data_IF_688876234438
#
_entry.id   IF_688876234438
#
_cell.length_a   1.000
_cell.length_b   1.000
_cell.length_c   1.000
_cell.angle_alpha   90.00
_cell.angle_beta   90.00
_cell.angle_gamma   90.00
#
_symmetry.space_group_name_H-M   'P 1'
#
loop_
_entity.id
_entity.type
_entity.pdbx_description
1 polymer ?
#
# COMPACT_ATOMS: atom_id res chain seq x y z
N UNK A 1 13.55 8.42 -76.62
CA UNK A 1 12.76 9.08 -75.48
C UNK A 1 12.36 7.87 -74.46
N UNK A 2 12.21 7.00 -74.92
CA UNK A 2 11.60 5.47 -73.70
C UNK A 2 12.59 5.15 -72.45
N UNK A 3 13.83 6.04 -72.56
CA UNK A 3 14.68 5.26 -71.32
C UNK A 3 14.32 6.37 -70.21
N UNK A 4 14.07 8.09 -70.64
CA UNK A 4 13.67 8.78 -69.34
C UNK A 4 11.95 8.12 -68.62
N UNK A 5 11.16 7.53 -69.73
CA UNK A 5 9.90 7.05 -69.10
C UNK A 5 9.98 5.83 -68.51
N UNK A 6 11.42 4.69 -68.76
CA UNK A 6 11.24 3.61 -67.49
C UNK A 6 12.16 4.12 -66.59
N UNK A 7 12.98 5.25 -66.39
CA UNK A 7 13.77 5.08 -64.92
C UNK A 7 12.52 6.38 -64.25
N UNK A 8 11.78 7.31 -65.21
CA UNK A 8 10.67 7.54 -64.09
C UNK A 8 9.70 6.45 -63.31
N UNK A 9 9.32 5.26 -63.85
CA UNK A 9 8.61 4.77 -63.92
C UNK A 9 9.17 3.60 -62.46
N UNK A 10 10.22 3.20 -62.65
CA UNK A 10 11.23 2.94 -61.80
C UNK A 10 11.07 3.52 -60.09
N UNK A 11 11.79 4.94 -60.72
CA UNK A 11 11.24 6.02 -59.60
C UNK A 11 10.29 6.02 -58.66
N UNK A 12 9.30 6.13 -59.31
CA UNK A 12 7.70 6.08 -58.96
C UNK A 12 7.31 5.00 -58.36
N UNK A 13 7.81 3.65 -58.59
CA UNK A 13 7.88 2.31 -57.94
C UNK A 13 8.10 2.24 -56.79
N UNK A 14 9.65 2.58 -56.35
CA UNK A 14 10.36 2.94 -55.03
C UNK A 14 9.89 3.88 -54.27
N UNK A 15 9.43 5.15 -54.78
CA UNK A 15 8.71 6.10 -53.76
C UNK A 15 7.46 5.68 -53.27
N UNK A 16 6.86 5.00 -53.80
CA UNK A 16 5.57 3.84 -53.35
C UNK A 16 5.42 2.98 -52.60
N UNK A 17 6.33 2.46 -53.07
CA UNK A 17 7.30 1.31 -51.77
C UNK A 17 7.82 2.04 -50.52
N UNK A 18 8.42 2.68 -50.41
CA UNK A 18 8.93 3.56 -49.40
C UNK A 18 7.66 4.53 -48.70
N UNK A 19 6.99 4.88 -49.17
CA UNK A 19 5.67 5.43 -48.34
C UNK A 19 4.82 4.60 -47.59
N UNK A 20 4.53 3.26 -48.82
CA UNK A 20 3.56 2.40 -47.79
C UNK A 20 4.34 1.80 -46.95
N UNK A 21 6.11 1.45 -46.86
CA UNK A 21 6.59 1.09 -45.66
C UNK A 21 6.27 1.75 -44.36
N UNK A 22 6.63 2.85 -44.86
CA UNK A 22 6.43 4.09 -43.40
C UNK A 22 5.32 4.25 -43.71
N UNK A 23 4.29 4.23 -43.63
CA UNK A 23 2.81 4.08 -43.43
C UNK A 23 2.46 3.06 -42.94
N UNK A 24 2.73 1.59 -42.80
CA UNK A 24 2.23 1.18 -42.04
C UNK A 24 3.26 0.24 -41.48
N UNK A 25 4.42 0.75 -41.18
CA UNK A 25 5.18 1.09 -39.63
C UNK A 25 5.03 2.00 -38.92
N UNK A 26 4.33 3.47 -39.29
CA UNK A 26 3.73 4.11 -38.42
C UNK A 26 2.35 3.66 -37.97
N UNK A 27 1.47 3.32 -38.72
CA UNK A 27 0.11 2.97 -38.31
C UNK A 27 0.35 1.28 -37.41
N UNK A 28 1.26 0.76 -37.95
CA UNK A 28 1.71 -0.85 -36.64
C UNK A 28 2.06 -0.18 -35.04
N UNK A 29 2.87 1.05 -35.42
CA UNK A 29 3.30 1.31 -34.30
C UNK A 29 2.11 2.63 -33.53
N UNK A 30 1.46 3.07 -34.23
CA UNK A 30 0.40 4.07 -33.68
C UNK A 30 -0.83 3.17 -32.99
N UNK A 31 -0.58 1.88 -33.57
CA UNK A 31 -1.68 0.10 -32.82
C UNK A 31 -1.36 -0.24 -31.56
N UNK A 32 -0.19 -0.38 -31.93
CA UNK A 32 0.67 -0.87 -30.48
C UNK A 32 1.11 -0.12 -29.64
N UNK A 33 1.24 1.09 -29.24
CA UNK A 33 0.98 2.05 -28.63
C UNK A 33 -0.51 3.01 -27.93
N UNK A 34 -1.35 2.96 -28.61
CA UNK A 34 -2.56 3.29 -28.45
C UNK A 34 -3.90 2.58 -28.10
N UNK A 35 -3.49 1.54 -28.28
CA UNK A 35 -4.78 0.73 -29.46
C UNK A 35 -4.53 -0.65 -27.77
N UNK A 36 -3.14 -0.45 -27.16
CA UNK A 36 -3.16 -1.16 -25.54
C UNK A 36 -4.39 -1.62 -24.69
N UNK A 37 -4.92 -2.50 -24.46
CA UNK A 37 -5.74 -2.85 -23.89
C UNK A 37 -5.99 -2.50 -22.48
N UNK A 38 -7.17 -1.60 -21.65
CA UNK A 38 -6.52 -1.36 -20.43
C UNK A 38 -5.95 -2.21 -19.24
N UNK A 39 -5.10 -2.28 -18.22
CA UNK A 39 -4.44 -2.94 -17.82
C UNK A 39 -4.09 -2.11 -16.17
N UNK A 40 -4.68 -2.77 -15.21
CA UNK A 40 -4.40 -2.04 -13.74
C UNK A 40 -2.87 -2.06 -13.53
N UNK A 41 -1.74 -2.60 -14.41
CA UNK A 41 -0.40 -3.16 -13.85
C UNK A 41 0.15 -2.19 -14.99
N UNK A 42 -0.44 -0.95 -15.83
CA UNK A 42 0.51 -0.35 -16.46
C UNK A 42 1.03 0.78 -16.25
N UNK A 43 0.91 1.60 -15.42
CA UNK A 43 1.47 3.24 -14.50
C UNK A 43 0.35 3.64 -15.80
N UNK A 44 -0.59 3.43 -16.45
CA UNK A 44 -1.17 4.92 -17.31
C UNK A 44 -2.61 4.76 -16.16
N UNK A 45 -3.28 5.84 -16.25
CA UNK A 45 -4.89 5.88 -15.63
C UNK A 45 -5.64 5.70 -17.16
N UNK A 46 -6.01 4.78 -17.38
CA UNK A 46 -6.94 4.19 -18.79
C UNK A 46 -8.53 3.30 -18.19
N UNK A 47 -8.76 3.35 -19.24
CA UNK A 47 -10.15 2.03 -19.36
C UNK A 47 -11.19 3.17 -18.05
N UNK A 48 -11.66 1.85 -17.43
CA UNK A 48 -12.30 2.13 -16.28
C UNK A 48 -12.12 3.04 -14.50
N UNK A 49 -10.43 3.04 -14.58
CA UNK A 49 -9.62 3.21 -13.62
C UNK A 49 -9.80 4.57 -13.28
N UNK A 50 -10.10 4.95 -11.35
CA UNK A 50 -9.94 6.10 -11.01
C UNK A 50 -8.88 7.05 -10.91
N UNK A 51 -7.78 6.12 -10.59
CA UNK A 51 -6.06 6.97 -10.69
C UNK A 51 -5.67 5.66 -11.48
N UNK A 52 -4.24 5.87 -11.39
CA UNK A 52 -3.33 4.78 -11.87
C UNK A 52 -3.39 3.54 -11.13
N UNK A 53 -3.90 2.86 -12.15
CA UNK A 53 -3.71 1.32 -11.52
C UNK A 53 -4.57 0.91 -10.34
N UNK A 54 -5.49 1.76 -9.99
CA UNK A 54 -6.83 2.09 -8.81
C UNK A 54 -8.07 2.08 -9.21
N UNK A 55 -8.94 1.86 -8.56
CA UNK A 55 -10.77 1.55 -8.40
C UNK A 55 -10.96 1.36 -9.93
N UNK A 56 -12.28 1.45 -9.88
CA UNK A 56 -13.30 1.14 -11.35
C UNK A 56 -13.14 -0.48 -11.06
N UNK A 57 -12.48 -0.74 -12.60
CA UNK A 57 -12.33 -2.06 -12.69
C UNK A 57 -11.53 -2.73 -11.94
N UNK A 58 -10.34 -2.20 -11.28
CA UNK A 58 -9.48 -2.70 -10.65
C UNK A 58 -9.48 -3.06 -9.25
N UNK A 59 -8.68 -4.39 -9.03
CA UNK A 59 -8.67 -5.02 -7.66
C UNK A 59 -8.08 -3.95 -6.26
N UNK A 60 -7.71 -2.99 -6.72
CA UNK A 60 -6.67 -2.32 -5.94
C UNK A 60 -7.50 -0.86 -5.60
N UNK A 61 -7.99 -0.42 -4.78
CA UNK A 61 -8.73 0.37 -4.00
C UNK A 61 -7.85 1.72 -3.86
N UNK A 62 -8.35 2.89 -4.50
CA UNK A 62 -7.19 4.30 -4.84
C UNK A 62 -7.15 4.64 -3.50
N UNK A 63 -5.56 5.34 -2.55
CA UNK A 63 -5.58 5.80 -1.22
C UNK A 63 -6.65 7.12 -1.58
N UNK A 64 -7.06 7.73 -2.57
CA UNK A 64 -7.70 8.79 -2.16
C UNK A 64 -9.20 8.23 -2.34
N UNK A 65 -9.46 6.94 -2.08
CA UNK A 65 -10.99 6.54 -1.66
C UNK A 65 -11.16 5.80 -0.36
N UNK A 66 -10.18 5.87 0.29
CA UNK A 66 -9.84 5.36 1.60
C UNK A 66 -9.47 6.56 2.71
N UNK A 67 -10.31 6.19 3.82
CA UNK A 67 -9.95 7.42 5.65
C UNK A 67 -8.75 6.78 5.63
N UNK A 68 -7.56 7.55 5.95
CA UNK A 68 -6.66 7.14 6.68
C UNK A 68 -7.02 6.45 8.28
N UNK A 69 -5.93 5.60 9.03
CA UNK A 69 -6.82 4.93 10.07
C UNK A 69 -6.28 5.99 11.41
N UNK A 70 -6.93 5.53 12.09
CA UNK A 70 -7.01 6.49 13.32
C UNK A 70 -6.47 6.15 14.46
N UNK A 71 -5.21 6.25 15.24
CA UNK A 71 -4.47 5.78 16.23
C UNK A 71 -5.62 6.16 17.65
N UNK A 72 -5.96 5.40 18.01
CA UNK A 72 -6.81 5.67 19.26
C UNK A 72 -6.35 5.55 20.77
N UNK A 73 -5.29 4.88 20.85
CA UNK A 73 -4.38 5.37 21.57
C UNK A 73 -3.11 4.04 21.78
N UNK A 74 -1.99 4.83 22.64
CA UNK A 74 -0.48 3.87 22.64
C UNK A 74 -0.26 4.40 24.09
N UNK A 75 0.35 2.69 24.68
CA UNK A 75 0.90 2.70 25.60
C UNK A 75 1.85 1.77 25.71
N UNK A 76 3.04 1.89 26.80
CA UNK A 76 4.13 1.13 26.81
C UNK A 76 3.50 0.41 28.40
N UNK A 77 4.38 -0.81 28.67
CA UNK A 77 4.31 -1.56 29.96
C UNK A 77 5.38 -2.20 30.22
N UNK A 78 5.96 -2.06 31.50
CA UNK A 78 7.20 -2.58 31.72
C UNK A 78 6.47 -4.31 31.99
N UNK A 79 8.18 -5.29 31.55
CA UNK A 79 7.82 -6.66 31.60
C UNK A 79 8.67 -7.26 33.02
N UNK A 80 10.33 -6.31 32.69
CA UNK A 80 11.33 -7.17 33.84
C UNK A 80 12.00 -5.06 33.81
N UNK A 81 13.13 -5.13 34.57
CA UNK A 81 13.72 -3.52 34.46
C UNK A 81 14.84 -3.85 32.94
N UNK A 82 14.43 -2.05 32.38
CA UNK A 82 15.04 -2.20 31.33
C UNK A 82 14.03 -2.94 29.85
N UNK A 83 13.17 -3.41 29.70
CA UNK A 83 12.32 -3.78 29.25
C UNK A 83 10.64 -3.57 29.01
N UNK A 84 10.49 -3.41 28.10
CA UNK A 84 8.99 -3.05 28.20
C UNK A 84 8.38 -3.49 26.42
N UNK A 85 7.24 -3.85 26.97
CA UNK A 85 6.03 -4.18 25.60
C UNK A 85 5.06 -2.75 25.32
N UNK A 86 5.37 -2.10 24.10
CA UNK A 86 4.40 -1.37 23.45
C UNK A 86 2.88 -1.55 22.76
N UNK A 87 1.67 -1.33 23.29
CA UNK A 87 0.71 -1.58 22.61
C UNK A 87 -0.11 -0.57 21.90
N UNK A 88 -0.96 -0.57 21.14
CA UNK A 88 -1.41 0.69 20.47
C UNK A 88 -2.72 -0.23 19.76
N UNK A 89 -3.57 1.10 19.78
CA UNK A 89 -5.17 0.11 19.05
C UNK A 89 -4.98 1.11 17.75
N UNK A 90 -5.48 0.86 16.86
CA UNK A 90 -5.65 1.13 15.38
C UNK A 90 -7.04 1.43 14.72
N UNK A 91 -7.59 2.10 14.68
CA UNK A 91 -8.95 1.74 13.84
C UNK A 91 -9.31 2.54 12.19
N UNK A 92 -9.64 1.25 11.61
CA UNK A 92 -9.70 1.24 10.36
C UNK A 92 -11.21 1.26 10.11
N UNK A 93 -11.58 2.65 10.16
CA UNK A 93 -13.47 3.05 10.09
C UNK A 93 -13.87 2.92 8.31
N UNK A 94 -12.83 2.30 7.25
CA UNK A 94 -13.26 1.62 6.04
C UNK A 94 -13.84 0.75 6.11
N UNK A 95 -15.42 0.36 5.68
CA UNK A 95 -16.09 -0.77 5.76
C UNK A 95 -15.17 -1.63 4.93
N UNK A 96 -14.53 -1.42 3.87
CA UNK A 96 -14.42 -3.00 2.59
C UNK A 96 -13.28 -2.79 2.17
N UNK A 97 -12.46 -1.68 2.80
CA UNK A 97 -10.78 -1.55 2.42
C UNK A 97 -9.82 -2.12 3.70
N UNK A 98 -9.10 -2.50 3.59
CA UNK A 98 -8.06 -3.65 4.12
C UNK A 98 -6.65 -3.08 3.69
N UNK A 99 -5.91 -2.78 4.71
CA UNK A 99 -4.28 -2.62 4.34
C UNK A 99 -3.54 -4.04 4.54
N UNK A 100 -3.15 -4.84 3.35
CA UNK A 100 -2.32 -6.24 4.09
C UNK A 100 -0.88 -5.90 4.40
N UNK A 101 -0.24 -4.93 4.21
CA UNK A 101 0.82 -4.79 4.87
C UNK A 101 0.62 -3.28 5.29
N UNK A 102 0.67 -3.03 6.59
CA UNK A 102 1.43 -1.07 7.11
C UNK A 102 2.33 -0.99 7.92
N UNK A 103 3.32 -0.66 7.51
CA UNK A 103 4.48 -0.26 8.64
C UNK A 103 3.77 0.83 9.42
N UNK A 104 4.51 0.15 10.75
CA UNK A 104 4.61 1.31 12.06
C UNK A 104 5.99 1.21 12.79
N UNK A 105 5.97 2.27 13.22
CA UNK A 105 7.15 2.54 14.23
C UNK A 105 6.52 3.25 15.62
N UNK A 106 6.76 2.18 16.92
CA UNK A 106 6.57 2.41 18.02
C UNK A 106 7.96 3.46 18.22
N UNK A 107 7.38 4.52 19.36
CA UNK A 107 8.64 5.51 20.08
C UNK A 107 8.52 5.71 21.34
N UNK A 108 9.29 5.50 22.49
CA UNK A 108 9.29 5.33 23.61
C UNK A 108 10.03 6.62 24.25
N UNK A 109 9.14 7.71 25.01
CA UNK A 109 10.28 8.98 25.22
C UNK A 109 9.78 8.73 26.99
N UNK A 110 10.48 9.58 26.94
CA UNK A 110 10.58 10.27 28.64
C UNK A 110 11.20 11.90 28.83
N UNK A 111 11.18 12.25 29.86
CA UNK A 111 11.62 13.62 29.57
C UNK A 111 12.46 14.47 29.25
N UNK A 112 13.74 13.72 29.14
CA UNK A 112 14.87 13.68 28.27
C UNK A 112 14.67 13.77 26.92
N UNK A 113 13.59 12.74 26.57
CA UNK A 113 13.15 12.66 24.55
C UNK A 113 13.43 11.29 24.56
N UNK A 114 13.56 10.91 23.04
CA UNK A 114 13.59 9.65 22.49
C UNK A 114 14.61 8.26 23.39
N UNK A 115 14.11 7.63 23.66
CA UNK A 115 14.26 6.49 24.38
C UNK A 115 14.84 5.07 23.68
N UNK A 116 13.66 4.41 22.90
CA UNK A 116 13.41 3.39 22.14
C UNK A 116 12.77 3.52 20.53
N UNK A 117 13.25 3.08 19.67
CA UNK A 117 12.41 2.71 19.08
C UNK A 117 12.23 1.79 17.94
N UNK A 118 10.83 1.12 17.73
CA UNK A 118 10.94 -0.21 16.74
C UNK A 118 10.10 -0.58 16.20
N UNK A 119 10.56 -0.34 15.24
CA UNK A 119 9.70 -0.96 13.62
C UNK A 119 9.15 -2.04 13.68
N UNK A 120 7.84 -2.10 13.09
CA UNK A 120 7.20 -3.68 12.54
C UNK A 120 6.15 -3.57 11.33
N UNK A 121 6.14 -4.36 10.64
CA UNK A 121 4.59 -4.93 9.69
C UNK A 121 3.17 -5.23 10.66
N UNK A 122 2.23 -4.39 10.11
CA UNK A 122 0.96 -5.24 10.40
C UNK A 122 -0.27 -5.15 9.17
N UNK A 123 -0.96 -6.27 9.46
CA UNK A 123 -1.86 -6.04 8.72
C UNK A 123 -3.18 -4.93 9.30
N UNK A 124 -3.94 -4.46 8.49
CA UNK A 124 -5.12 -3.98 8.86
C UNK A 124 -6.43 -4.06 8.78
N UNK A 125 -7.66 -4.74 9.15
CA UNK A 125 -8.58 -5.05 8.70
C UNK A 125 -9.58 -4.44 8.60
N UNK A 126 -10.69 -4.18 7.67
CA UNK A 126 -11.57 -3.21 7.19
C UNK A 126 -12.59 -3.03 8.74
N UNK A 127 -13.25 -1.96 8.54
CA UNK A 127 -14.28 -1.64 9.86
C UNK A 127 -13.92 -2.61 11.22
N UNK A 128 -12.85 -2.09 11.60
CA UNK A 128 -12.21 -2.94 12.80
C UNK A 128 -11.28 -2.09 13.83
N UNK A 129 -11.25 -1.88 14.96
CA UNK A 129 -10.33 -1.53 16.05
C UNK A 129 -9.07 -2.54 15.87
N UNK A 130 -8.14 -2.42 16.04
CA UNK A 130 -6.46 -3.23 15.89
C UNK A 130 -5.75 -3.53 16.65
N UNK A 131 -5.02 -4.37 17.28
CA UNK A 131 -4.40 -3.85 18.27
C UNK A 131 -3.28 -4.05 17.69
N UNK A 132 -2.05 -3.52 17.85
CA UNK A 132 -0.75 -3.38 17.36
C UNK A 132 0.20 -3.76 18.50
N UNK A 133 1.21 -5.05 18.37
CA UNK A 133 1.52 -5.12 19.69
C UNK A 133 3.09 -5.24 19.26
N UNK A 134 3.96 -4.58 20.16
CA UNK A 134 6.16 -4.87 20.31
C UNK A 134 6.11 -5.36 21.60
N UNK A 135 7.20 -6.39 21.30
CA UNK A 135 7.55 -6.78 22.65
C UNK A 135 8.77 -6.55 22.68
N UNK A 136 9.28 -6.85 23.92
CA UNK A 136 10.88 -6.53 24.48
C UNK A 136 11.71 -5.35 23.92
N UNK A 137 10.75 -4.24 23.96
CA UNK A 137 11.76 -3.12 23.68
C UNK A 137 12.57 -2.75 25.12
N UNK A 138 13.78 -2.76 24.23
CA UNK A 138 15.00 -2.47 25.89
C UNK A 138 15.34 -0.66 25.52
N UNK A 139 15.07 -0.40 26.95
CA UNK A 139 15.11 0.99 27.22
C UNK A 139 16.47 1.36 28.26
N UNK A 140 17.31 0.06 28.44
CA UNK A 140 18.09 0.49 29.06
C UNK A 140 17.66 0.71 30.94
N UNK A 141 18.05 1.80 31.21
CA UNK A 141 17.91 2.26 32.88
C UNK A 141 17.14 3.17 32.83
N UNK A 142 16.25 3.69 31.46
CA UNK A 142 15.58 4.41 31.73
C UNK A 142 14.20 4.06 31.48
N UNK A 143 12.93 5.12 32.20
CA UNK A 143 11.50 4.60 32.00
C UNK A 143 10.88 5.57 31.57
N UNK A 144 10.17 4.93 30.20
CA UNK A 144 9.18 5.40 29.06
C UNK A 144 7.90 5.99 30.12
N UNK A 145 7.66 6.90 29.90
CA UNK A 145 6.83 7.79 30.02
C UNK A 145 5.50 7.98 28.98
N UNK A 146 6.05 8.32 28.09
CA UNK A 146 5.14 8.40 26.82
C UNK A 146 5.52 7.59 25.54
N UNK A 147 4.54 6.81 25.31
CA UNK A 147 4.43 6.36 23.95
C UNK A 147 3.55 6.43 22.91
N UNK A 148 4.76 6.72 22.10
CA UNK A 148 3.78 6.78 20.43
C UNK A 148 3.93 5.78 19.61
N UNK A 149 2.88 6.26 18.42
CA UNK A 149 2.66 5.18 17.50
C UNK A 149 2.64 6.11 15.90
N UNK A 150 3.53 6.20 15.11
CA UNK A 150 3.11 6.73 13.86
C UNK A 150 3.20 5.42 13.10
N UNK A 151 2.09 5.49 12.03
CA UNK A 151 1.64 4.64 10.75
C UNK A 151 2.01 5.21 9.85
N UNK A 152 2.51 4.44 8.80
CA UNK A 152 2.80 5.24 7.29
C UNK A 152 1.83 4.59 6.28
N UNK A 153 1.44 5.35 5.33
CA UNK A 153 0.65 4.95 4.56
C UNK A 153 0.68 3.90 3.83
N UNK A 154 -0.40 3.13 3.87
CA UNK A 154 -0.06 1.58 3.13
C UNK A 154 0.06 2.15 1.72
N UNK A 155 0.98 1.76 1.00
CA UNK A 155 0.90 1.02 -0.41
C UNK A 155 -0.08 0.23 -0.92
N UNK A 156 -1.01 -0.27 -0.77
CA UNK A 156 -1.85 -1.22 -0.83
C UNK A 156 -3.02 -0.84 -0.33
N UNK A 157 -4.02 -0.45 -0.69
CA UNK A 157 -5.19 -1.13 -0.44
C UNK A 157 -6.27 -2.06 -1.27
N UNK A 158 -6.62 -3.10 -0.25
CA UNK A 158 -7.74 -4.38 -1.26
C UNK A 158 -8.83 -4.06 -0.45
N UNK A 159 -9.85 -4.73 -1.70
CA UNK A 159 -11.43 -4.83 -1.21
C UNK A 159 -11.08 -5.86 -0.26
N UNK A 160 -11.61 -5.90 1.15
CA UNK A 160 -12.08 -7.03 2.07
C UNK A 160 -13.34 -6.64 2.96
N UNK A 161 -14.13 -7.79 3.15
CA UNK A 161 -15.46 -8.09 3.85
C UNK A 161 -14.44 -8.28 5.24
N UNK A 162 -15.60 -7.73 6.12
CA UNK A 162 -14.81 -8.03 7.78
C UNK A 162 -14.98 -9.35 8.15
N UNK A 163 -14.30 -10.09 8.71
CA UNK A 163 -14.17 -11.46 8.66
C UNK A 163 -15.44 -11.97 9.69
N UNK A 164 -15.68 -12.95 9.79
CA UNK A 164 -16.69 -13.93 10.41
C UNK A 164 -15.99 -14.06 12.07
N UNK A 165 -16.58 -13.60 13.09
CA UNK A 165 -15.70 -13.91 14.34
C UNK A 165 -15.74 -15.41 14.60
N UNK A 166 -14.50 -16.32 14.31
CA UNK A 166 -14.61 -17.64 14.76
C UNK A 166 -14.57 -17.68 16.34
N UNK A 167 -14.34 -16.73 16.78
CA UNK A 167 -14.03 -17.25 17.87
C UNK A 167 -14.44 -16.47 19.19
N UNK A 168 -15.26 -16.91 20.23
CA UNK A 168 -16.14 -16.37 20.95
C UNK A 168 -15.44 -16.45 22.81
N UNK A 169 -15.40 -15.52 23.05
CA UNK A 169 -14.82 -15.18 24.75
C UNK A 169 -16.19 -15.95 25.50
N UNK A 170 -15.71 -17.09 26.13
CA UNK A 170 -16.77 -17.62 27.28
C UNK A 170 -16.76 -17.23 28.50
N UNK A 171 -15.69 -16.93 28.81
CA UNK A 171 -15.20 -15.95 30.12
C UNK A 171 -13.33 -15.43 30.40
N UNK A 172 -13.59 -14.38 31.04
CA UNK A 172 -12.40 -13.55 31.49
C UNK A 172 -12.58 -13.81 32.86
N UNK A 173 -11.09 -14.58 33.52
CA UNK A 173 -10.46 -13.97 34.49
C UNK A 173 -9.32 -13.71 34.71
N UNK A 174 -9.37 -13.08 35.27
CA UNK A 174 -7.66 -12.11 35.73
C UNK A 174 -7.33 -12.66 37.31
N UNK A 175 -6.50 -13.53 37.19
CA UNK A 175 -5.38 -13.90 38.36
C UNK A 175 -4.68 -12.75 38.93
N UNK A 176 -4.34 -12.35 39.79
CA UNK A 176 -3.62 -11.45 39.81
C UNK A 176 -2.76 -12.04 40.24
N UNK A 177 -2.02 -12.21 39.65
CA UNK A 177 -0.41 -12.55 39.83
C UNK A 177 0.41 -11.62 40.78
N UNK A 178 0.33 -11.92 42.37
CA UNK A 178 1.16 -11.49 42.83
C UNK A 178 2.81 -11.01 42.30
N UNK A 179 2.68 -9.43 41.94
CA UNK A 179 4.12 -8.77 41.54
C UNK A 179 4.98 -8.99 42.48
N UNK A 180 5.70 -10.30 42.71
CA UNK A 180 6.96 -10.11 44.04
C UNK A 180 7.94 -9.59 42.69
#
# INVERSE_FOLDING_TARGET
>A
MAFRAWAFWRRTQYAIGALMTITFVSLSAYALYFTSPPNCFDFKMNGDERGIDCGGACTRICAADVTAPIVQWSRSFRVVDGQYNAVAYVENKNQTAAAPVMNYTFSLHDEQGLIAERKGTTILPPNSVYPIFEQRIDTGTRIPTQTFITLEEPELWLPAQQGRNQFHVVSREIHNADIM
#
